data_IF_453780201356
#
_entry.id   IF_453780201356
#
_cell.length_a   1.000
_cell.length_b   1.000
_cell.length_c   1.000
_cell.angle_alpha   90.00
_cell.angle_beta   90.00
_cell.angle_gamma   90.00
#
_symmetry.space_group_name_H-M   'P 1'
#
loop_
_entity.id
_entity.type
_entity.pdbx_description
1 polymer ?
#
# COMPACT_ATOMS: atom_id res chain seq x y z
N UNK A 1 1.86 -41.34 2.85
CA UNK A 1 1.21 -40.28 1.43
C UNK A 1 1.07 -38.95 2.60
N UNK A 2 1.92 -37.63 2.07
CA UNK A 2 1.92 -36.49 2.63
C UNK A 2 1.48 -35.94 1.43
N UNK A 3 1.78 -34.26 2.25
CA UNK A 3 1.57 -33.33 1.37
C UNK A 3 2.21 -33.28 0.06
N UNK A 4 3.91 -33.53 0.47
CA UNK A 4 4.70 -33.50 -0.77
C UNK A 4 4.32 -34.16 -2.23
N UNK A 5 3.27 -35.61 -1.68
CA UNK A 5 3.05 -36.60 -2.47
C UNK A 5 1.20 -36.06 -3.18
N UNK A 6 0.99 -34.39 -3.13
CA UNK A 6 0.07 -34.19 -3.71
C UNK A 6 0.22 -33.43 -4.19
N UNK A 7 -0.21 -32.63 -5.54
CA UNK A 7 -0.06 -30.94 -6.27
C UNK A 7 -0.26 -30.32 -5.07
N UNK A 8 0.47 -28.87 -5.25
CA UNK A 8 0.47 -28.08 -4.40
C UNK A 8 -1.10 -27.27 -4.36
N UNK A 9 -1.72 -27.44 -4.58
CA UNK A 9 -3.34 -27.35 -4.88
C UNK A 9 -4.66 -28.01 -4.11
N UNK A 10 -3.44 -28.98 -3.19
CA UNK A 10 -4.27 -30.07 -2.83
C UNK A 10 -3.48 -30.27 -1.55
N UNK A 11 -4.25 -31.04 -0.35
CA UNK A 11 -3.73 -31.23 1.18
C UNK A 11 -3.79 -32.91 0.85
N UNK A 12 -3.08 -33.49 1.53
CA UNK A 12 -3.25 -34.84 2.04
C UNK A 12 -4.33 -35.14 3.40
N UNK A 13 -5.27 -35.79 2.80
CA UNK A 13 -6.09 -36.17 3.79
C UNK A 13 -5.62 -37.81 4.36
N UNK A 14 -5.15 -37.26 5.64
CA UNK A 14 -4.19 -38.45 6.23
C UNK A 14 -5.44 -39.78 6.64
N UNK A 15 -6.43 -39.20 7.17
CA UNK A 15 -7.42 -40.26 7.29
C UNK A 15 -7.94 -41.22 5.87
N UNK A 16 -8.44 -40.62 4.56
CA UNK A 16 -8.69 -41.52 3.61
C UNK A 16 -7.66 -41.99 3.15
N UNK A 17 -6.58 -41.13 2.84
CA UNK A 17 -4.89 -41.48 2.56
C UNK A 17 -5.25 -41.05 0.54
N UNK A 18 -5.77 -39.51 0.39
CA UNK A 18 -6.23 -39.17 -0.59
C UNK A 18 -5.82 -37.62 -0.46
N UNK A 19 -5.00 -37.11 -1.88
CA UNK A 19 -5.36 -35.74 -2.42
C UNK A 19 -6.60 -35.15 -2.27
N UNK A 20 -7.07 -33.90 -1.63
CA UNK A 20 -8.30 -33.47 -1.35
C UNK A 20 -7.47 -31.44 -1.97
N UNK A 21 -8.25 -31.24 -2.40
CA UNK A 21 -8.49 -29.75 -2.64
C UNK A 21 -8.29 -28.69 -1.28
N UNK A 22 -7.55 -27.71 -1.50
CA UNK A 22 -7.54 -27.08 -0.48
C UNK A 22 -9.03 -26.17 -0.39
N UNK A 23 -8.85 -25.63 -2.27
CA UNK A 23 -10.07 -24.58 -2.14
C UNK A 23 -11.29 -25.45 -2.36
N UNK A 24 -11.81 -25.38 -1.19
CA UNK A 24 -13.27 -26.38 -1.12
C UNK A 24 -14.33 -25.20 -1.07
N UNK A 25 -15.77 -25.95 -1.36
CA UNK A 25 -16.71 -25.38 -1.25
C UNK A 25 -17.15 -24.53 -0.22
N UNK A 26 -16.71 -25.14 1.12
CA UNK A 26 -16.89 -24.37 2.46
C UNK A 26 -15.39 -24.25 2.98
N UNK A 27 -14.31 -23.70 2.20
CA UNK A 27 -13.01 -23.79 3.06
C UNK A 27 -12.74 -22.07 3.21
N UNK A 28 -13.43 -21.14 2.11
CA UNK A 28 -13.15 -19.97 2.28
C UNK A 28 -15.07 -19.42 2.78
N UNK A 29 -15.04 -17.58 3.77
CA UNK A 29 -16.13 -17.03 3.70
C UNK A 29 -16.68 -16.83 2.31
N UNK A 30 -18.10 -16.21 3.06
CA UNK A 30 -19.21 -15.98 1.67
C UNK A 30 -18.11 -14.87 0.92
N UNK A 31 -18.24 -14.28 -0.46
CA UNK A 31 -17.93 -13.70 -1.21
C UNK A 31 -15.82 -13.56 -0.68
N UNK A 32 -16.04 -14.21 -0.52
CA UNK A 32 -14.11 -14.90 -0.33
C UNK A 32 -13.86 -15.56 -1.61
N UNK A 33 -12.49 -14.98 -2.11
CA UNK A 33 -11.33 -15.68 -2.79
C UNK A 33 -10.83 -17.01 -2.62
N UNK A 34 -10.85 -18.09 -2.83
CA UNK A 34 -9.82 -18.68 -1.74
C UNK A 34 -8.93 -19.00 -3.11
N UNK A 35 -7.20 -18.40 -2.54
CA UNK A 35 -6.15 -18.84 -3.42
C UNK A 35 -5.68 -20.82 -2.61
N UNK A 36 -5.27 -21.42 -3.43
CA UNK A 36 -4.20 -22.22 -2.50
C UNK A 36 -2.88 -22.11 -3.20
N UNK A 37 -2.15 -21.97 -1.80
CA UNK A 37 -0.92 -21.60 -1.64
C UNK A 37 -0.22 -22.78 -0.59
N UNK A 38 0.43 -23.20 -1.37
CA UNK A 38 1.39 -24.65 -0.71
C UNK A 38 1.01 -25.26 0.57
N UNK A 39 -0.28 -25.98 -0.26
CA UNK A 39 -0.88 -27.14 0.32
C UNK A 39 -2.15 -26.65 1.46
N UNK A 40 -2.23 -25.27 1.50
CA UNK A 40 -3.14 -24.39 2.64
C UNK A 40 -4.07 -23.54 1.71
N UNK A 41 -5.26 -23.65 2.16
CA UNK A 41 -6.13 -22.09 1.33
C UNK A 41 -6.01 -21.06 2.47
N UNK A 42 -5.95 -20.04 1.11
CA UNK A 42 -5.60 -18.43 1.59
C UNK A 42 -6.85 -18.31 1.20
N UNK A 43 -7.61 -17.58 1.94
CA UNK A 43 -8.78 -17.22 2.06
C UNK A 43 -8.48 -15.39 1.87
N UNK A 44 -8.81 -14.42 0.73
CA UNK A 44 -8.82 -12.94 0.26
C UNK A 44 -10.14 -12.32 -0.05
N UNK A 45 -9.93 -11.32 0.38
CA UNK A 45 -11.39 -10.59 0.08
C UNK A 45 -11.34 -9.74 -1.68
N UNK A 46 -12.06 -9.72 -2.50
CA UNK A 46 -11.71 -9.39 -3.82
C UNK A 46 -11.84 -8.00 -3.41
N UNK A 47 -11.24 -7.08 -4.93
CA UNK A 47 -11.24 -5.37 -4.51
C UNK A 47 -13.00 -5.14 -4.18
N UNK A 48 -13.40 -4.15 -3.46
CA UNK A 48 -14.60 -3.42 -3.25
C UNK A 48 -15.24 -4.27 -2.18
N UNK A 49 -14.52 -5.60 -1.16
CA UNK A 49 -15.18 -6.23 -0.35
C UNK A 49 -13.66 -6.34 1.22
N UNK A 50 -14.40 -6.17 1.71
CA UNK A 50 -13.61 -6.42 3.54
C UNK A 50 -14.14 -7.60 4.41
N UNK A 51 -13.04 -8.32 5.02
CA UNK A 51 -13.57 -9.16 6.13
C UNK A 51 -14.45 -8.53 6.85
N UNK A 52 -15.51 -9.46 7.47
CA UNK A 52 -16.62 -9.21 8.43
C UNK A 52 -17.10 -10.60 9.07
N UNK A 53 -16.29 -11.30 9.91
CA UNK A 53 -15.27 -10.31 10.80
C UNK A 53 -14.07 -11.13 10.31
N UNK A 54 -13.48 -12.11 9.67
CA UNK A 54 -12.59 -13.05 8.79
C UNK A 54 -12.84 -13.00 7.10
N UNK A 55 -12.04 -13.63 6.72
CA UNK A 55 -12.01 -13.67 5.04
C UNK A 55 -12.76 -14.99 5.08
N UNK A 56 -12.55 -16.28 5.78
CA UNK A 56 -12.39 -17.01 6.36
C UNK A 56 -14.37 -17.57 6.43
N UNK A 57 -14.89 -16.36 7.14
CA UNK A 57 -15.97 -16.25 7.31
C UNK A 57 -16.68 -15.27 6.69
N UNK A 58 -16.95 -14.40 6.04
CA UNK A 58 -17.33 -13.55 4.98
C UNK A 58 -16.55 -12.27 4.69
N UNK A 59 -16.97 -11.88 3.41
CA UNK A 59 -16.57 -11.15 3.00
C UNK A 59 -17.76 -9.90 2.69
N UNK A 60 -17.99 -8.74 3.43
CA UNK A 60 -18.62 -7.70 3.15
C UNK A 60 -18.84 -6.66 2.35
N UNK A 61 -19.44 -6.55 1.19
CA UNK A 61 -19.20 -4.87 0.21
C UNK A 61 -19.44 -4.02 1.19
N UNK A 62 -17.96 -3.25 0.04
CA UNK A 62 -17.96 -1.47 0.86
C UNK A 62 -18.91 -0.99 0.56
N UNK A 63 -19.57 -0.52 1.14
CA UNK A 63 -20.87 0.41 0.70
C UNK A 63 -20.53 1.83 1.18
N UNK A 64 -19.78 2.09 1.38
CA UNK A 64 -18.31 3.69 1.93
C UNK A 64 -17.39 3.94 2.20
N UNK A 65 -17.14 4.84 3.06
CA UNK A 65 -15.73 5.04 3.78
C UNK A 65 -15.93 4.68 4.85
N UNK A 66 -16.20 3.27 5.18
CA UNK A 66 -16.17 2.39 6.63
C UNK A 66 -14.65 2.83 6.98
N UNK A 67 -14.41 2.81 8.74
CA UNK A 67 -13.50 2.50 8.92
C UNK A 67 -12.46 1.20 8.97
N UNK A 68 -11.30 1.30 8.86
CA UNK A 68 -10.34 0.43 8.04
C UNK A 68 -10.18 0.29 6.75
N UNK A 69 -10.75 0.97 6.02
CA UNK A 69 -10.55 0.73 4.57
C UNK A 69 -9.52 1.72 3.80
N UNK A 70 -9.32 2.94 4.18
CA UNK A 70 -7.97 3.41 4.52
C UNK A 70 -7.28 3.23 5.40
N UNK A 71 -5.91 4.13 5.40
CA UNK A 71 -5.07 4.09 6.36
C UNK A 71 -4.99 5.52 6.95
N UNK A 72 -4.70 5.65 8.67
CA UNK A 72 -6.00 6.74 9.29
C UNK A 72 -5.29 7.94 8.49
N UNK A 73 -4.24 7.72 8.06
CA UNK A 73 -4.13 9.44 7.41
C UNK A 73 -4.28 9.65 5.48
N UNK A 74 -4.73 9.09 5.12
CA UNK A 74 -5.79 8.79 3.91
C UNK A 74 -7.25 8.90 3.92
N UNK A 75 -7.12 10.08 2.70
CA UNK A 75 -8.81 10.59 2.61
C UNK A 75 -9.28 9.28 1.89
N UNK A 76 -10.73 9.37 2.53
CA UNK A 76 -11.40 8.31 1.04
C UNK A 76 -12.47 9.39 0.80
N UNK A 77 -12.73 9.05 -0.93
CA UNK A 77 -13.40 9.71 -1.14
C UNK A 77 -14.04 8.90 -2.25
N UNK A 78 -16.27 8.65 -2.49
CA UNK A 78 -16.32 8.01 -3.37
C UNK A 78 -16.88 8.17 -4.52
N UNK A 79 -16.38 7.85 -5.26
CA UNK A 79 -16.68 8.02 -6.90
C UNK A 79 -17.70 6.90 -7.41
N UNK A 80 -18.06 6.74 -8.42
CA UNK A 80 -19.33 6.46 -9.39
C UNK A 80 -18.36 4.75 -9.29
N UNK A 81 -17.53 4.61 -9.11
CA UNK A 81 -17.14 2.81 -9.43
C UNK A 81 -16.67 2.62 -7.33
N UNK A 82 -17.18 3.33 -7.03
CA UNK A 82 -17.16 2.89 -5.30
C UNK A 82 -16.35 3.61 -4.25
N UNK A 83 -15.92 3.54 -3.20
CA UNK A 83 -14.71 4.41 -2.99
C UNK A 83 -13.06 3.83 -2.78
N UNK A 84 -12.46 5.05 -2.97
CA UNK A 84 -11.24 5.17 -3.12
C UNK A 84 -10.36 6.11 -1.95
N UNK A 85 -9.10 5.32 -1.78
CA UNK A 85 -8.32 6.13 -0.88
C UNK A 85 -7.36 6.97 -1.53
N UNK A 86 -7.33 8.22 -1.28
CA UNK A 86 -5.97 8.94 -1.71
C UNK A 86 -5.25 9.35 -0.98
N UNK A 87 -4.00 9.64 -0.75
CA UNK A 87 -3.15 10.74 0.19
C UNK A 87 -3.29 11.56 -0.31
N UNK A 88 -3.31 12.54 1.01
CA UNK A 88 -3.85 14.17 1.38
C UNK A 88 -2.55 14.88 0.56
N UNK A 89 -2.76 16.15 0.86
CA UNK A 89 -1.46 17.01 0.31
C UNK A 89 -0.19 17.01 0.72
N UNK A 90 0.89 16.69 0.32
CA UNK A 90 2.25 16.66 0.78
C UNK A 90 2.34 15.38 1.82
N UNK A 91 1.63 14.23 1.71
CA UNK A 91 1.78 12.90 2.00
C UNK A 91 2.38 11.87 0.70
N UNK A 92 2.97 10.80 0.72
CA UNK A 92 3.10 9.89 -0.45
C UNK A 92 2.95 8.18 0.40
N UNK A 93 2.84 7.32 -0.63
CA UNK A 93 3.18 6.17 -0.16
C UNK A 93 1.62 5.25 -0.67
N UNK A 94 1.15 4.06 0.07
CA UNK A 94 -0.15 3.28 -0.28
C UNK A 94 -0.91 3.73 0.59
N UNK A 95 -2.07 4.59 0.16
CA UNK A 95 -3.09 4.70 1.11
C UNK A 95 -3.79 4.23 1.64
N UNK A 96 -4.00 2.57 1.52
CA UNK A 96 -4.28 1.45 2.20
C UNK A 96 -3.65 1.18 3.74
N UNK A 97 -2.38 1.20 3.28
CA UNK A 97 -1.46 0.90 4.58
C UNK A 97 -0.21 1.97 5.17
N UNK A 98 0.40 2.31 3.69
CA UNK A 98 1.16 3.26 4.79
C UNK A 98 1.38 4.77 3.78
N UNK A 99 1.31 5.53 4.90
CA UNK A 99 1.44 7.11 4.25
C UNK A 99 2.52 7.80 5.25
N UNK A 100 3.30 8.13 4.49
CA UNK A 100 4.77 9.01 4.84
C UNK A 100 4.23 10.60 4.32
N UNK A 101 4.52 11.62 5.72
CA UNK A 101 4.70 13.26 5.41
C UNK A 101 6.26 13.20 4.35
N UNK A 102 5.60 13.73 2.92
CA UNK A 102 6.54 13.72 1.71
C UNK A 102 7.59 14.78 2.47
N UNK A 103 7.90 14.90 3.85
CA UNK A 103 9.17 15.71 4.83
C UNK A 103 9.88 16.27 3.62
N UNK A 104 9.60 18.08 3.43
CA UNK A 104 10.31 19.21 3.45
C UNK A 104 11.66 18.83 2.61
N UNK A 105 11.69 18.68 0.76
CA UNK A 105 13.22 18.43 0.16
C UNK A 105 13.81 19.80 0.79
N UNK A 106 14.47 19.62 1.46
CA UNK A 106 15.63 20.47 1.85
C UNK A 106 16.54 20.34 0.17
N UNK A 107 16.88 21.88 -0.07
CA UNK A 107 17.93 22.01 -1.43
C UNK A 107 18.89 22.21 -1.01
N UNK A 108 20.06 21.37 -0.49
CA UNK A 108 21.45 21.59 -0.48
C UNK A 108 22.44 22.03 -1.63
N UNK A 109 22.23 23.54 -1.61
CA UNK A 109 22.84 23.77 -2.89
C UNK A 109 24.68 23.66 -2.42
N UNK A 110 25.13 23.01 -3.43
CA UNK A 110 26.56 22.89 -3.51
C UNK A 110 27.16 23.73 -4.22
N UNK A 111 28.26 24.96 -3.82
CA UNK A 111 28.88 25.23 -4.47
C UNK A 111 30.07 26.00 -3.70
N UNK A 112 31.83 25.86 -4.50
CA UNK A 112 32.56 25.93 -3.50
C UNK A 112 33.16 27.08 -3.18
N UNK A 113 33.44 27.71 -2.29
CA UNK A 113 33.83 28.71 -1.51
C UNK A 113 33.64 30.24 -1.16
N UNK A 114 32.19 30.37 -0.90
CA UNK A 114 31.52 32.06 -0.24
C UNK A 114 30.68 31.62 0.75
N UNK A 115 30.47 31.76 1.63
CA UNK A 115 29.55 31.59 2.59
C UNK A 115 28.38 32.69 2.13
N UNK A 116 27.14 31.99 2.05
CA UNK A 116 26.36 32.63 3.19
C UNK A 116 25.16 31.55 3.31
N UNK A 117 24.50 31.53 4.37
CA UNK A 117 23.01 31.25 4.61
C UNK A 117 21.68 31.46 3.49
N UNK A 118 20.69 30.37 3.39
CA UNK A 118 19.72 30.82 2.85
C UNK A 118 18.75 29.36 3.78
N UNK A 119 18.37 30.15 4.94
CA UNK A 119 17.01 29.66 5.15
C UNK A 119 15.83 29.84 4.98
N UNK A 120 15.47 29.45 3.51
CA UNK A 120 14.83 30.04 2.92
C UNK A 120 13.13 29.09 3.12
N UNK A 121 12.78 29.52 4.35
CA UNK A 121 11.56 29.43 5.16
C UNK A 121 10.25 30.17 3.85
N UNK A 122 10.70 29.29 2.53
CA UNK A 122 9.35 29.89 1.62
C UNK A 122 9.13 29.22 0.55
N UNK A 123 8.41 28.23 0.18
CA UNK A 123 7.65 27.96 -1.04
C UNK A 123 6.50 26.70 -0.65
N UNK A 124 5.71 28.16 -0.20
CA UNK A 124 4.09 27.64 -0.74
C UNK A 124 2.68 28.83 -0.49
N UNK A 125 3.27 29.54 0.12
CA UNK A 125 2.06 30.75 0.33
C UNK A 125 2.12 32.10 -0.18
N UNK A 126 2.92 32.94 -0.53
CA UNK A 126 3.36 33.57 -1.74
C UNK A 126 3.82 33.56 -3.45
N UNK A 127 3.40 34.01 -3.94
CA UNK A 127 3.77 34.42 -5.44
C UNK A 127 4.84 35.27 -5.07
N UNK A 128 6.09 34.44 -5.46
CA UNK A 128 7.53 35.02 -5.76
C UNK A 128 8.06 34.39 -6.92
N UNK A 129 8.03 35.41 -8.00
CA UNK A 129 8.55 35.32 -9.29
C UNK A 129 10.26 35.03 -8.71
N UNK A 130 11.03 34.03 -8.81
CA UNK A 130 12.78 33.88 -8.42
C UNK A 130 13.42 33.65 -9.79
N UNK A 131 13.36 34.10 -10.71
CA UNK A 131 14.45 33.99 -11.50
C UNK A 131 15.05 32.25 -11.86
N UNK A 132 14.20 31.19 -12.75
CA UNK A 132 15.31 30.48 -13.59
C UNK A 132 16.53 31.18 -14.36
N UNK A 133 17.46 30.68 -14.59
CA UNK A 133 18.32 31.54 -15.44
C UNK A 133 19.76 30.83 -15.06
N UNK A 134 20.11 29.91 -14.71
CA UNK A 134 21.42 29.25 -14.38
C UNK A 134 21.64 28.03 -14.71
N UNK A 135 22.52 27.54 -16.03
CA UNK A 135 23.30 26.74 -16.67
C UNK A 135 23.82 25.64 -15.40
N UNK A 136 24.07 26.24 -14.20
CA UNK A 136 25.30 25.44 -13.43
C UNK A 136 24.57 24.95 -12.14
N UNK A 137 22.89 24.96 -11.95
CA UNK A 137 21.93 24.09 -11.12
C UNK A 137 22.06 22.71 -11.43
N UNK A 138 22.87 21.95 -10.59
CA UNK A 138 22.52 20.98 -9.94
C UNK A 138 21.32 20.04 -9.52
N UNK A 139 20.24 19.55 -9.71
CA UNK A 139 19.39 19.49 -8.50
C UNK A 139 19.61 18.04 -8.44
N UNK A 140 20.04 17.61 -7.56
CA UNK A 140 20.18 15.70 -6.75
C UNK A 140 19.34 15.39 -5.96
N UNK A 141 18.37 15.00 -6.39
CA UNK A 141 17.54 13.49 -6.00
C UNK A 141 18.22 12.40 -5.00
N UNK A 142 18.44 13.24 -3.68
CA UNK A 142 19.15 12.11 -2.75
C UNK A 142 18.09 11.11 -2.78
N UNK A 143 18.38 9.69 -3.32
CA UNK A 143 17.84 8.35 -2.60
C UNK A 143 18.73 7.85 -2.00
N UNK A 144 18.36 7.40 -0.88
CA UNK A 144 19.87 6.78 0.19
C UNK A 144 20.50 7.57 1.28
N UNK A 145 20.32 6.83 2.11
CA UNK A 145 20.20 7.38 3.73
C UNK A 145 21.62 7.62 4.50
N UNK A 146 21.65 8.16 5.53
CA UNK A 146 23.11 8.73 6.29
C UNK A 146 23.01 7.39 6.89
N UNK A 147 24.17 6.33 6.85
CA UNK A 147 24.85 5.41 8.03
C UNK A 147 25.81 6.41 8.48
N UNK A 148 26.47 6.09 9.94
CA UNK A 148 27.22 7.40 10.38
C UNK A 148 28.47 6.63 10.44
#
# INVERSE_FOLDING_TARGET
>A
MYNIDCPVSQLCNRLTHSCENVCGKETCGQNAVCLADDHKALCQCPPGYKPNPLPEVECSLITGCTSGLCHRSAICEMTSNGPICKCPEHFEGNPYGEVIPFAQKTLYVKMDNVKMYAIATVVKILNVRLLMENPNVYVFPSLHPMEI
#
